data_IF_352261244235
#
_entry.id   IF_352261244235
#
_cell.length_a   1.000
_cell.length_b   1.000
_cell.length_c   1.000
_cell.angle_alpha   90.00
_cell.angle_beta   90.00
_cell.angle_gamma   90.00
#
_symmetry.space_group_name_H-M   'P 1'
#
loop_
_entity.id
_entity.type
_entity.pdbx_description
1 polymer ?
#
# COMPACT_ATOMS: atom_id res chain seq x y z
N UNK A 1 -16.93 -8.88 4.99
CA UNK A 1 -15.92 -7.75 5.99
C UNK A 1 -15.44 -6.41 5.66
N UNK A 2 -16.13 -5.32 5.83
CA UNK A 2 -15.84 -3.89 5.53
C UNK A 2 -14.54 -3.82 5.82
N UNK A 3 -13.81 -3.22 5.04
CA UNK A 3 -11.84 -2.91 5.28
C UNK A 3 -12.11 -2.05 6.56
N UNK A 4 -12.42 -1.57 6.82
CA UNK A 4 -12.25 -0.27 8.11
C UNK A 4 -12.12 -1.06 8.95
N UNK A 5 -12.07 -2.26 9.37
CA UNK A 5 -11.31 -3.04 10.73
C UNK A 5 -10.19 -4.16 10.30
N UNK A 6 -9.69 -4.06 9.25
CA UNK A 6 -8.16 -3.46 9.14
C UNK A 6 -7.39 -3.07 9.61
N UNK A 7 -6.89 -3.52 10.97
CA UNK A 7 -5.26 -2.69 11.47
C UNK A 7 -4.29 -3.25 11.34
N UNK A 8 -3.68 -3.74 9.89
CA UNK A 8 -2.24 -4.01 9.83
C UNK A 8 -2.36 -4.63 8.42
N UNK A 9 -1.07 -4.20 7.32
CA UNK A 9 -1.33 -4.14 6.65
C UNK A 9 -0.11 -4.54 6.05
N UNK A 10 -0.02 -5.26 5.03
CA UNK A 10 1.21 -5.73 4.10
C UNK A 10 0.95 -4.82 2.58
N UNK A 11 2.05 -4.10 1.82
CA UNK A 11 2.15 -4.00 0.89
C UNK A 11 3.62 -4.61 0.74
N UNK A 12 3.40 -6.09 -0.59
CA UNK A 12 4.33 -6.75 -1.11
C UNK A 12 4.60 -6.51 -2.82
N UNK A 13 6.08 -6.15 -2.96
CA UNK A 13 6.62 -6.14 -4.50
C UNK A 13 6.21 -4.69 -5.08
N UNK A 14 6.31 -3.63 -3.77
CA UNK A 14 5.35 -2.30 -3.72
C UNK A 14 6.21 -1.44 -5.15
N UNK A 15 7.32 -1.70 -5.36
CA UNK A 15 8.37 -1.32 -6.48
C UNK A 15 7.68 -1.42 -8.03
N UNK A 16 7.24 -2.79 -7.96
CA UNK A 16 6.13 -3.04 -9.11
C UNK A 16 4.72 -2.49 -9.42
N UNK A 17 4.25 -2.52 -8.20
CA UNK A 17 2.75 -1.90 -8.36
C UNK A 17 2.81 -0.31 -8.78
N UNK A 18 4.37 0.33 -8.21
CA UNK A 18 4.63 1.99 -8.86
C UNK A 18 4.95 1.45 -9.96
N UNK A 19 5.63 0.96 -10.79
CA UNK A 19 5.86 0.61 -12.21
C UNK A 19 4.25 0.36 -13.20
N UNK A 20 3.72 -0.40 -12.22
CA UNK A 20 2.58 -0.60 -13.23
C UNK A 20 1.54 0.08 -13.03
N UNK A 21 1.88 1.61 -12.42
CA UNK A 21 0.52 2.34 -11.96
C UNK A 21 -0.55 1.87 -11.50
N UNK A 22 -0.16 1.10 -10.39
CA UNK A 22 -1.01 1.15 -8.93
C UNK A 22 -1.41 1.78 -8.19
N UNK A 23 -0.90 2.62 -7.97
CA UNK A 23 -0.31 3.92 -7.01
C UNK A 23 -1.84 4.66 -6.53
N UNK A 24 -3.32 4.79 -7.63
CA UNK A 24 -4.67 5.37 -7.10
C UNK A 24 -5.50 4.11 -6.65
N UNK A 25 -5.26 2.66 -7.30
CA UNK A 25 -6.03 1.50 -6.76
C UNK A 25 -5.66 1.37 -5.31
N UNK A 26 -4.01 1.29 -5.04
CA UNK A 26 -3.23 0.96 -3.73
C UNK A 26 -3.98 2.15 -2.74
N UNK A 27 -4.02 3.51 -2.72
CA UNK A 27 -4.58 4.77 -2.28
C UNK A 27 -5.63 4.50 -1.90
N UNK A 28 -6.80 4.24 -3.00
CA UNK A 28 -8.11 3.89 -2.90
C UNK A 28 -8.59 2.77 -1.27
N UNK A 29 -7.77 1.61 -1.74
CA UNK A 29 -7.94 0.66 -0.88
C UNK A 29 -7.57 0.59 0.50
N UNK A 30 -6.31 1.60 0.48
CA UNK A 30 -5.97 1.93 1.89
C UNK A 30 -6.79 2.94 2.60
N UNK A 31 -7.29 3.43 1.75
CA UNK A 31 -8.51 4.95 2.61
C UNK A 31 -9.78 3.75 3.52
N UNK A 32 -10.11 2.79 2.93
CA UNK A 32 -10.94 2.35 3.19
C UNK A 32 -10.60 1.26 4.60
N UNK A 33 -9.38 1.05 4.90
CA UNK A 33 -8.64 0.29 5.92
C UNK A 33 -8.78 1.37 7.46
N UNK A 34 -8.59 0.37 8.21
CA UNK A 34 -8.22 1.58 9.77
C UNK A 34 -7.50 2.66 9.73
N UNK A 35 -7.94 3.86 10.40
CA UNK A 35 -6.90 4.93 10.30
C UNK A 35 -5.89 4.86 11.00
N UNK A 36 -5.91 3.92 12.06
CA UNK A 36 -4.93 3.16 13.10
C UNK A 36 -4.02 2.73 13.41
N UNK A 37 -3.94 1.99 11.17
CA UNK A 37 -3.38 0.72 11.36
C UNK A 37 -2.05 0.95 11.35
N UNK A 38 -0.91 -0.26 11.56
CA UNK A 38 0.45 -0.50 11.17
C UNK A 38 0.59 -1.15 9.93
N UNK A 39 1.41 -0.96 8.82
CA UNK A 39 2.01 -0.83 7.39
C UNK A 39 3.26 -1.48 7.43
N UNK A 40 3.68 -2.22 6.71
CA UNK A 40 4.60 -3.04 6.22
C UNK A 40 5.11 -2.98 5.07
N UNK A 41 5.67 -2.31 4.53
CA UNK A 41 6.29 -2.39 2.93
C UNK A 41 7.35 -3.31 2.50
N UNK A 42 7.33 -4.32 1.45
CA UNK A 42 8.60 -4.82 1.51
C UNK A 42 8.52 -4.05 -0.77
N UNK A 43 9.84 -4.04 -0.75
CA UNK A 43 9.91 -4.07 -2.06
C UNK A 43 11.66 -4.17 -2.36
N UNK A 44 11.97 -4.66 -3.69
CA UNK A 44 13.23 -4.73 -3.83
C UNK A 44 13.92 -3.58 -4.68
N UNK A 45 13.70 -2.46 -4.67
CA UNK A 45 13.65 -1.31 -5.42
C UNK A 45 13.35 -0.42 -4.87
N UNK A 46 14.32 0.84 -4.89
CA UNK A 46 13.49 2.38 -4.16
C UNK A 46 13.45 3.18 -5.14
N UNK A 47 12.50 3.27 -6.49
CA UNK A 47 12.74 4.35 -7.35
C UNK A 47 12.72 5.76 -6.72
N UNK A 48 13.10 6.55 -7.28
CA UNK A 48 13.19 8.15 -7.22
C UNK A 48 11.73 8.96 -6.98
N UNK A 49 11.04 7.78 -7.80
CA UNK A 49 9.47 8.45 -7.73
C UNK A 49 9.03 8.15 -6.23
N UNK A 50 9.92 8.07 -5.14
CA UNK A 50 9.35 7.86 -4.06
C UNK A 50 10.04 8.54 -2.79
N UNK A 51 10.72 9.59 -4.06
CA UNK A 51 11.69 10.31 -3.07
C UNK A 51 11.05 12.00 -2.57
#
# INVERSE_FOLDING_TARGET
MLPGGVSFVVLDEADRMLDMGFEPEVCSILSQTSSKRQMVMFSATWPTEVH
#
